data_IF_737759538201
#
_entry.id   IF_737759538201
#
_cell.length_a   1.000
_cell.length_b   1.000
_cell.length_c   1.000
_cell.angle_alpha   90.00
_cell.angle_beta   90.00
_cell.angle_gamma   90.00
#
_symmetry.space_group_name_H-M   'P 1'
#
loop_
_entity.id
_entity.type
_entity.pdbx_description
1 polymer ?
#
# COMPACT_ATOMS: atom_id res chain seq x y z
N UNK A 1 -6.48 36.80 68.70
CA UNK A 1 -7.62 36.88 68.01
C UNK A 1 -7.64 36.26 66.53
N UNK A 2 -8.37 35.13 66.34
CA UNK A 2 -7.96 34.15 65.04
C UNK A 2 -8.33 35.68 63.90
N UNK A 3 -7.35 35.04 62.50
CA UNK A 3 -7.46 35.67 61.12
C UNK A 3 -8.29 34.42 60.54
N UNK A 4 -9.39 35.28 60.57
CA UNK A 4 -10.37 34.64 59.34
C UNK A 4 -9.73 34.92 57.82
N UNK A 5 -9.64 33.74 57.37
CA UNK A 5 -8.97 33.26 55.47
C UNK A 5 -10.62 32.80 55.22
N UNK A 6 -10.89 33.97 54.69
CA UNK A 6 -11.81 33.61 53.53
C UNK A 6 -11.60 32.85 52.46
N UNK A 7 -11.25 31.24 53.00
CA UNK A 7 -11.02 30.47 51.45
C UNK A 7 -12.41 30.80 50.72
N UNK A 8 -12.47 31.52 49.68
CA UNK A 8 -13.89 31.15 48.69
C UNK A 8 -13.96 30.42 47.99
N UNK A 9 -14.96 29.16 48.28
CA UNK A 9 -15.23 28.11 47.35
C UNK A 9 -15.29 28.50 46.30
N UNK A 10 -13.94 28.10 45.47
CA UNK A 10 -13.49 28.69 43.90
C UNK A 10 -14.66 27.65 42.60
N UNK A 11 -15.86 28.13 42.41
CA UNK A 11 -16.99 26.63 41.43
C UNK A 11 -15.81 26.52 40.88
N UNK A 12 -16.09 25.18 40.22
CA UNK A 12 -15.51 24.55 39.41
C UNK A 12 -16.27 25.00 37.85
N UNK A 13 -15.18 25.51 37.40
CA UNK A 13 -16.06 26.10 36.02
C UNK A 13 -16.91 25.21 35.25
N UNK A 14 -17.73 25.34 35.01
CA UNK A 14 -18.93 24.37 34.19
C UNK A 14 -18.84 24.25 32.80
N UNK A 15 -17.86 25.28 32.16
CA UNK A 15 -17.05 25.00 30.60
C UNK A 15 -16.01 24.25 30.25
N UNK A 16 -15.97 23.41 29.13
CA UNK A 16 -14.23 22.94 29.21
C UNK A 16 -13.31 23.82 29.08
N UNK A 17 -11.92 23.37 29.56
CA UNK A 17 -10.86 24.42 29.13
C UNK A 17 -10.73 24.38 27.66
N UNK A 18 -10.33 25.35 27.26
CA UNK A 18 -9.80 25.58 25.62
C UNK A 18 -8.12 25.18 25.99
N UNK A 19 -8.43 23.94 24.44
CA UNK A 19 -7.18 23.73 24.37
C UNK A 19 -6.04 24.79 23.07
N UNK A 20 -4.97 24.86 23.25
CA UNK A 20 -4.26 25.79 22.18
C UNK A 20 -3.62 24.60 21.39
N UNK A 21 -4.31 25.17 20.05
CA UNK A 21 -3.65 24.26 18.84
C UNK A 21 -4.11 23.16 19.00
N UNK A 22 -5.56 22.63 19.67
CA UNK A 22 -5.41 21.31 19.59
C UNK A 22 -6.37 20.81 18.65
N UNK A 23 -5.20 19.27 17.64
CA UNK A 23 -6.32 18.45 17.23
C UNK A 23 -7.75 18.63 16.68
N UNK A 24 -8.40 19.02 15.32
CA UNK A 24 -9.43 19.50 15.11
C UNK A 24 -9.70 18.54 14.06
N UNK A 25 -11.43 18.62 14.04
CA UNK A 25 -12.39 17.49 12.77
C UNK A 25 -11.94 18.96 11.76
N UNK A 26 -11.69 18.77 10.37
CA UNK A 26 -11.53 19.53 9.40
C UNK A 26 -13.09 19.58 8.71
N UNK A 27 -14.01 18.83 8.51
CA UNK A 27 -15.35 18.81 8.38
C UNK A 27 -15.88 19.32 9.53
N UNK A 28 -16.58 21.08 9.03
CA UNK A 28 -16.95 21.55 9.84
C UNK A 28 -18.41 21.84 9.98
N UNK A 29 -19.02 21.54 9.12
CA UNK A 29 -20.80 21.38 9.06
C UNK A 29 -21.39 19.83 8.56
N UNK A 30 -22.66 19.67 8.71
CA UNK A 30 -23.67 17.88 8.30
C UNK A 30 -23.21 16.79 8.95
N UNK A 31 -23.68 16.13 8.68
CA UNK A 31 -23.17 14.95 9.39
C UNK A 31 -22.34 14.22 8.76
N UNK A 32 -21.20 13.37 9.97
CA UNK A 32 -20.21 13.09 9.52
C UNK A 32 -20.26 12.02 8.98
N UNK A 33 -20.47 11.27 7.67
CA UNK A 33 -20.10 10.31 6.81
C UNK A 33 -18.50 10.00 6.30
N UNK A 34 -18.20 8.82 6.49
CA UNK A 34 -16.74 8.69 5.96
C UNK A 34 -16.72 7.44 5.12
N UNK A 35 -16.06 7.31 4.40
CA UNK A 35 -15.80 6.23 3.17
C UNK A 35 -15.26 4.77 4.03
N UNK A 36 -15.63 3.40 3.08
CA UNK A 36 -14.84 2.49 4.00
C UNK A 36 -13.39 2.85 3.70
N UNK A 37 -12.26 2.44 4.49
CA UNK A 37 -12.37 1.39 6.37
C UNK A 37 -12.92 2.57 7.16
N UNK A 38 -12.85 3.71 6.86
CA UNK A 38 -13.25 4.83 8.17
C UNK A 38 -14.16 4.60 8.65
N UNK A 39 -15.48 4.77 7.86
CA UNK A 39 -16.74 4.71 8.23
C UNK A 39 -17.01 3.30 8.76
N UNK A 40 -16.75 2.30 8.57
CA UNK A 40 -17.09 0.89 8.80
C UNK A 40 -16.19 0.83 10.41
N UNK A 41 -14.81 1.10 10.66
CA UNK A 41 -14.41 1.68 11.79
C UNK A 41 -14.83 2.35 13.10
N UNK A 42 -15.73 3.52 12.63
CA UNK A 42 -16.08 4.55 13.58
C UNK A 42 -17.67 3.94 13.85
N UNK A 43 -18.42 3.39 13.09
CA UNK A 43 -19.92 2.21 13.38
C UNK A 43 -19.27 1.44 14.72
N UNK A 44 -17.87 0.44 14.74
CA UNK A 44 -18.10 -0.63 15.67
C UNK A 44 -17.29 0.47 16.97
N UNK A 45 -16.47 1.37 16.92
CA UNK A 45 -16.12 2.19 18.05
C UNK A 45 -17.22 2.98 18.78
N UNK A 46 -18.11 3.17 17.89
CA UNK A 46 -19.08 4.47 18.95
C UNK A 46 -20.20 3.37 18.75
N UNK A 47 -20.42 2.03 18.76
CA UNK A 47 -21.38 0.75 19.10
C UNK A 47 -22.41 1.11 19.79
N UNK A 48 -21.24 1.26 21.53
CA UNK A 48 -21.78 1.10 23.05
C UNK A 48 -21.99 2.94 23.36
N UNK A 49 -21.55 3.88 22.36
CA UNK A 49 -21.89 5.44 22.77
C UNK A 49 -23.30 5.72 22.71
N UNK A 50 -23.76 6.21 23.85
CA UNK A 50 -25.20 7.17 23.47
C UNK A 50 -24.83 8.15 22.61
N UNK A 51 -26.58 8.21 22.11
CA UNK A 51 -26.52 9.36 21.03
C UNK A 51 -25.65 10.60 21.35
N UNK A 52 -25.84 10.99 23.02
CA UNK A 52 -25.24 12.42 23.44
C UNK A 52 -24.10 12.77 23.59
N UNK A 53 -23.64 11.34 24.35
CA UNK A 53 -21.99 11.21 24.16
C UNK A 53 -21.40 11.27 22.76
N UNK A 54 -22.14 10.70 21.75
CA UNK A 54 -22.06 11.05 20.11
C UNK A 54 -21.83 12.29 19.75
N UNK A 55 -22.75 13.10 20.02
CA UNK A 55 -22.84 14.16 19.64
C UNK A 55 -22.15 15.29 20.48
N UNK A 56 -21.65 15.28 21.97
CA UNK A 56 -20.93 15.94 22.92
C UNK A 56 -19.72 15.71 21.94
N UNK A 57 -18.87 14.42 22.03
CA UNK A 57 -18.03 14.28 21.21
C UNK A 57 -17.59 14.75 20.13
N UNK A 58 -18.73 14.58 19.14
CA UNK A 58 -18.52 15.30 17.97
C UNK A 58 -17.85 17.05 18.24
N UNK A 59 -18.50 17.62 18.70
CA UNK A 59 -18.45 18.85 18.60
C UNK A 59 -17.52 19.14 19.61
N UNK A 60 -16.49 18.51 20.22
CA UNK A 60 -15.28 18.01 21.26
C UNK A 60 -14.43 18.38 19.69
N UNK A 61 -14.45 17.38 18.99
CA UNK A 61 -13.66 17.55 17.72
C UNK A 61 -13.47 18.43 17.24
N UNK A 62 -14.80 18.78 16.66
CA UNK A 62 -14.60 19.74 15.71
C UNK A 62 -14.30 21.36 16.72
N UNK A 63 -14.67 21.42 18.08
CA UNK A 63 -13.62 22.61 18.67
C UNK A 63 -12.32 22.16 19.04
N UNK A 64 -11.98 21.31 18.34
CA UNK A 64 -10.19 21.26 18.50
C UNK A 64 -9.45 20.95 20.27
N UNK A 65 -10.75 20.12 20.76
CA UNK A 65 -10.49 19.66 22.14
C UNK A 65 -9.20 18.96 22.47
N UNK A 66 -8.92 18.15 21.55
CA UNK A 66 -8.02 17.15 22.17
C UNK A 66 -6.54 17.94 21.78
N UNK A 67 -5.90 17.45 22.93
CA UNK A 67 -4.80 17.98 22.88
C UNK A 67 -3.25 17.25 22.04
N UNK A 68 -3.53 15.74 22.12
CA UNK A 68 -2.69 14.34 21.66
C UNK A 68 -3.36 13.64 20.65
N UNK A 69 -2.75 13.45 19.82
CA UNK A 69 -3.77 12.27 19.09
C UNK A 69 -2.51 11.25 18.56
N UNK A 70 -2.19 10.40 18.79
CA UNK A 70 -1.11 9.78 18.42
C UNK A 70 -1.64 8.27 18.18
N UNK A 71 -1.50 7.46 16.70
CA UNK A 71 -1.71 6.48 16.25
C UNK A 71 -0.60 5.12 16.08
N UNK A 72 -0.44 4.20 16.51
CA UNK A 72 0.71 3.25 16.88
C UNK A 72 0.42 2.17 16.77
N UNK A 73 1.35 1.00 15.87
CA UNK A 73 0.46 -0.24 15.58
C UNK A 73 -0.21 -1.00 16.65
N UNK A 74 -1.23 -1.39 16.61
CA UNK A 74 -2.28 -1.91 17.65
C UNK A 74 -2.87 -0.88 18.77
N UNK A 75 -2.65 0.50 18.50
CA UNK A 75 -2.93 1.27 19.58
C UNK A 75 -3.05 2.47 19.22
N UNK A 76 -4.14 3.43 20.10
CA UNK A 76 -4.57 4.80 19.83
C UNK A 76 -4.36 5.43 20.90
N UNK A 77 -3.85 6.48 21.32
CA UNK A 77 -3.50 7.33 22.60
C UNK A 77 -4.11 8.65 22.40
N UNK A 78 -4.88 9.14 23.54
CA UNK A 78 -5.47 10.22 22.94
C UNK A 78 -5.62 11.71 23.95
N UNK A 79 -5.66 12.36 24.21
CA UNK A 79 -5.77 13.67 25.52
C UNK A 79 -6.75 14.57 25.27
N UNK A 80 -8.02 14.74 25.47
CA UNK A 80 -8.96 15.34 25.32
C UNK A 80 -9.39 16.20 26.58
N UNK A 81 -9.32 17.82 26.81
CA UNK A 81 -9.58 18.44 27.21
C UNK A 81 -10.73 18.77 27.44
N UNK A 82 -11.54 18.62 28.79
CA UNK A 82 -12.64 18.88 29.41
C UNK A 82 -12.48 19.83 30.34
N UNK A 83 -13.66 20.01 31.42
CA UNK A 83 -13.41 20.89 32.60
C UNK A 83 -12.29 20.24 33.57
N UNK A 84 -11.98 19.08 33.98
CA UNK A 84 -10.93 18.82 34.67
C UNK A 84 -9.73 19.42 34.53
N UNK A 85 -8.74 20.51 35.37
CA UNK A 85 -7.48 20.66 34.79
C UNK A 85 -6.65 19.82 34.56
N UNK A 86 -6.75 18.83 34.13
CA UNK A 86 -5.60 17.47 32.96
C UNK A 86 -6.95 17.03 32.35
N UNK A 87 -5.99 16.84 30.76
CA UNK A 87 -6.87 16.09 30.39
C UNK A 87 -7.15 14.75 30.29
N UNK A 88 -8.34 14.38 29.90
CA UNK A 88 -8.69 12.55 29.69
C UNK A 88 -7.94 12.33 29.04
N UNK A 89 -6.64 11.19 29.09
CA UNK A 89 -6.64 10.14 28.84
C UNK A 89 -7.26 8.95 28.24
N UNK A 90 -7.13 9.16 26.72
CA UNK A 90 -7.40 7.65 25.99
C UNK A 90 -6.09 6.65 25.29
N UNK A 91 -7.14 5.49 25.89
CA UNK A 91 -6.22 4.52 25.21
C UNK A 91 -7.09 3.23 24.75
N UNK A 92 -6.81 3.28 23.37
CA UNK A 92 -7.42 2.18 22.57
C UNK A 92 -6.47 1.10 22.52
N UNK A 93 -6.51 -0.18 22.54
CA UNK A 93 -5.53 -1.26 22.21
C UNK A 93 -6.17 -1.89 21.76
N UNK A 94 -5.85 -2.63 20.43
CA UNK A 94 -6.17 -3.75 19.56
C UNK A 94 -5.31 -4.92 19.26
N UNK A 95 -5.80 -6.28 19.44
CA UNK A 95 -5.04 -7.09 19.34
C UNK A 95 -4.15 -7.48 17.95
N UNK A 96 -3.53 -7.40 17.83
CA UNK A 96 -2.20 -7.34 17.00
C UNK A 96 -2.52 -8.63 15.55
N UNK A 97 -2.51 -8.49 14.47
CA UNK A 97 -2.76 -9.94 13.46
C UNK A 97 -1.06 -10.44 13.71
N UNK A 98 -0.84 -11.72 14.21
CA UNK A 98 0.35 -12.71 14.29
C UNK A 98 0.90 -12.37 13.03
N UNK A 99 2.56 -12.84 13.38
CA UNK A 99 3.16 -12.52 12.29
C UNK A 99 2.96 -13.81 11.20
N UNK A 100 2.75 -15.43 11.32
CA UNK A 100 2.52 -15.93 10.47
C UNK A 100 1.27 -15.32 9.74
N UNK A 101 0.04 -15.26 10.08
CA UNK A 101 -0.88 -14.76 9.83
C UNK A 101 -0.84 -13.34 8.90
N UNK A 102 -0.11 -12.46 9.27
CA UNK A 102 0.36 -11.38 8.21
C UNK A 102 0.92 -12.17 6.92
N UNK A 103 2.11 -12.86 7.59
CA UNK A 103 2.65 -13.75 5.75
C UNK A 103 1.45 -14.86 5.14
N UNK A 104 0.68 -15.40 5.50
CA UNK A 104 -0.46 -16.02 4.65
C UNK A 104 -1.39 -14.62 3.85
N UNK A 105 -1.47 -13.94 4.81
CA UNK A 105 -2.50 -12.45 3.63
C UNK A 105 -1.58 -12.06 2.92
N UNK A 106 -0.22 -11.47 3.05
CA UNK A 106 0.49 -11.18 1.99
C UNK A 106 0.94 -11.96 0.74
N UNK A 107 1.17 -13.04 1.43
CA UNK A 107 1.11 -14.17 0.22
C UNK A 107 0.13 -14.60 -0.46
N UNK A 108 -1.16 -14.54 0.56
CA UNK A 108 -2.42 -14.31 -0.79
C UNK A 108 -2.88 -12.87 -1.74
N UNK A 109 -2.79 -11.86 -1.03
CA UNK A 109 -2.71 -11.23 -1.94
C UNK A 109 -1.81 -10.80 -3.27
N UNK A 110 -0.18 -11.02 -2.79
CA UNK A 110 0.74 -11.31 -3.59
C UNK A 110 0.53 -11.66 -4.99
N UNK A 111 -0.73 -13.18 -5.45
CA UNK A 111 -1.24 -13.99 -6.33
C UNK A 111 -1.90 -12.98 -7.23
N UNK A 112 -2.22 -11.93 -6.70
CA UNK A 112 -3.64 -10.80 -7.80
C UNK A 112 -2.59 -9.72 -7.54
N UNK A 113 -2.48 -9.13 -9.13
CA UNK A 113 -2.53 -7.49 -9.06
C UNK A 113 -3.12 -6.78 -8.88
N UNK A 114 -4.13 -7.26 -8.47
CA UNK A 114 -5.30 -6.09 -8.35
C UNK A 114 -5.07 -5.34 -6.35
N UNK A 115 -4.77 -6.16 -6.27
CA UNK A 115 -4.65 -5.57 -4.63
C UNK A 115 -3.73 -5.14 -4.29
N UNK A 116 -2.38 -5.04 -4.98
CA UNK A 116 -1.23 -4.32 -5.06
C UNK A 116 -1.45 -3.06 -5.42
N UNK A 117 -1.69 -3.57 -6.45
CA UNK A 117 -1.97 -1.63 -7.43
C UNK A 117 -3.47 -0.86 -6.75
N UNK A 118 -4.39 -1.57 -5.96
CA UNK A 118 -5.16 -0.58 -5.41
C UNK A 118 -4.69 -0.19 -3.94
N UNK A 119 -3.59 -0.84 -3.11
CA UNK A 119 -2.61 -0.33 -2.09
C UNK A 119 -2.25 0.37 -2.46
N UNK A 120 -1.09 0.64 -3.40
CA UNK A 120 -0.11 1.49 -3.20
C UNK A 120 -0.47 2.66 -3.85
N UNK A 121 -1.74 3.04 -4.49
CA UNK A 121 -2.54 3.86 -4.74
C UNK A 121 -3.39 4.36 -3.72
N UNK A 122 -3.71 3.98 -2.53
CA UNK A 122 -4.24 4.38 -1.12
C UNK A 122 -5.82 3.68 -0.95
N UNK A 123 -5.44 3.32 -2.19
CA UNK A 123 -7.17 2.14 -2.49
C UNK A 123 -7.52 1.33 -1.40
N UNK A 124 -7.99 1.72 -0.44
CA UNK A 124 -8.31 0.66 0.77
C UNK A 124 -10.36 0.43 0.69
N UNK A 125 -10.28 -0.48 -0.44
CA UNK A 125 -11.85 -0.78 -0.61
C UNK A 125 -12.34 -1.76 -0.49
N UNK A 126 -13.82 -2.29 0.00
CA UNK A 126 -14.03 -3.57 0.62
C UNK A 126 -13.50 -4.89 0.72
N UNK A 127 -13.26 -4.82 -0.83
CA UNK A 127 -12.51 -6.39 -1.50
C UNK A 127 -11.03 -6.58 -1.04
N UNK A 128 -10.42 -5.65 -0.42
CA UNK A 128 -9.23 -5.31 0.40
C UNK A 128 -9.43 -6.32 1.41
N UNK A 129 -10.53 -6.71 2.69
CA UNK A 129 -11.11 -7.51 3.12
C UNK A 129 -11.04 -9.21 2.95
N UNK A 130 -11.65 -9.43 1.64
CA UNK A 130 -10.99 -10.62 0.90
C UNK A 130 -9.96 -11.49 1.36
N UNK A 131 -8.57 -10.93 1.56
CA UNK A 131 -7.54 -12.03 1.45
C UNK A 131 -7.73 -12.13 3.16
N UNK A 132 -7.82 -11.08 4.08
CA UNK A 132 -8.08 -11.13 5.41
C UNK A 132 -9.01 -12.53 6.01
N UNK A 133 -10.24 -12.39 5.23
CA UNK A 133 -11.38 -13.24 6.00
C UNK A 133 -11.50 -14.63 4.88
N UNK A 134 -10.30 -14.58 3.93
CA UNK A 134 -9.73 -16.02 3.65
C UNK A 134 -8.72 -17.12 4.42
N UNK A 135 -8.07 -15.77 5.33
CA UNK A 135 -6.85 -15.82 6.49
C UNK A 135 -8.01 -16.60 7.29
N UNK A 136 -8.82 -16.50 7.86
CA UNK A 136 -9.74 -16.46 9.00
C UNK A 136 -9.62 -15.07 9.87
N UNK A 137 -9.25 -14.14 9.19
CA UNK A 137 -8.72 -12.78 10.43
C UNK A 137 -10.12 -11.92 9.58
N UNK A 138 -9.96 -10.94 10.03
CA UNK A 138 -11.02 -9.90 10.33
C UNK A 138 -9.98 -8.40 9.92
N UNK A 139 -10.06 -7.49 8.89
CA UNK A 139 -9.17 -6.65 8.65
C UNK A 139 -9.88 -5.35 9.11
N UNK A 140 -10.86 -5.24 10.20
CA UNK A 140 -11.35 -4.24 10.57
C UNK A 140 -11.40 -4.72 12.19
N UNK A 141 -11.02 -4.30 13.39
CA UNK A 141 -10.85 -5.05 14.70
C UNK A 141 -12.40 -4.98 15.08
N UNK A 142 -12.47 -5.98 15.97
CA UNK A 142 -13.50 -6.93 16.22
C UNK A 142 -14.04 -7.15 17.76
N UNK A 143 -14.98 -6.41 18.48
CA UNK A 143 -15.45 -6.13 19.25
C UNK A 143 -14.50 -6.30 20.42
N UNK A 144 -14.40 -8.16 20.41
CA UNK A 144 -13.58 -8.48 21.22
C UNK A 144 -12.15 -8.41 21.56
N UNK A 145 -11.29 -7.93 20.23
CA UNK A 145 -10.55 -7.34 19.90
C UNK A 145 -9.74 -6.30 20.36
N UNK A 146 -10.55 -5.37 21.11
CA UNK A 146 -10.28 -4.01 21.17
C UNK A 146 -10.69 -4.08 22.76
N UNK A 147 -9.48 -3.05 23.90
CA UNK A 147 -9.96 -2.80 24.72
C UNK A 147 -9.33 -1.06 24.49
N UNK A 148 -10.75 -0.80 25.74
CA UNK A 148 -10.67 0.82 25.42
C UNK A 148 -10.75 1.31 26.87
N UNK A 149 -9.75 2.15 27.37
CA UNK A 149 -9.92 2.95 28.26
C UNK A 149 -9.32 4.65 28.94
N UNK A 150 -10.35 4.86 29.15
CA UNK A 150 -10.70 6.38 29.40
C UNK A 150 -10.31 6.89 30.88
N UNK A 151 -9.65 7.99 31.08
CA UNK A 151 -9.13 8.15 32.28
C UNK A 151 -10.62 9.12 32.98
N UNK A 152 -11.67 9.25 32.59
CA UNK A 152 -12.77 9.56 32.75
C UNK A 152 -13.71 8.82 33.52
N UNK A 153 -13.12 7.16 33.84
CA UNK A 153 -13.97 6.45 34.17
C UNK A 153 -15.00 6.16 33.99
N UNK A 154 -16.01 6.37 32.86
CA UNK A 154 -16.97 5.82 31.80
C UNK A 154 -16.80 5.09 30.97
N UNK A 155 -17.12 3.97 30.40
CA UNK A 155 -17.52 3.44 28.70
C UNK A 155 -18.44 4.28 28.09
N UNK A 156 -17.88 4.32 27.16
CA UNK A 156 -18.91 4.63 26.09
C UNK A 156 -19.08 6.56 25.53
N UNK A 157 -18.07 6.92 26.63
CA UNK A 157 -17.72 8.34 27.10
C UNK A 157 -17.83 9.14 25.54
N UNK A 158 -17.98 11.17 25.94
CA UNK A 158 -17.81 12.02 24.83
C UNK A 158 -16.13 11.54 24.32
N UNK A 159 -15.30 11.59 25.27
CA UNK A 159 -13.73 11.46 25.33
C UNK A 159 -13.78 10.44 23.55
N UNK A 160 -13.29 9.44 24.01
CA UNK A 160 -14.11 8.17 23.32
C UNK A 160 -14.61 8.69 21.67
N UNK A 161 -15.54 9.04 21.57
CA UNK A 161 -16.38 9.45 20.42
C UNK A 161 -15.53 10.71 19.81
N UNK A 162 -14.66 11.73 20.76
CA UNK A 162 -14.49 12.78 20.14
C UNK A 162 -13.01 11.70 19.45
N UNK A 163 -12.02 11.00 19.88
CA UNK A 163 -11.35 10.27 19.46
C UNK A 163 -11.29 9.75 18.40
N UNK A 164 -12.45 9.17 18.12
CA UNK A 164 -12.97 8.06 17.28
C UNK A 164 -13.14 8.90 15.79
N UNK A 165 -14.48 10.19 16.27
CA UNK A 165 -14.27 10.91 15.06
C UNK A 165 -13.19 11.23 14.57
N UNK A 166 -12.01 11.94 15.09
CA UNK A 166 -10.79 12.55 14.57
C UNK A 166 -9.90 11.06 13.87
N UNK A 167 -9.99 9.65 14.22
CA UNK A 167 -8.74 8.60 13.99
C UNK A 167 -9.83 8.37 12.76
N UNK A 168 -11.23 8.59 12.62
CA UNK A 168 -11.13 8.09 11.40
C UNK A 168 -11.30 8.65 10.23
N UNK A 169 -11.38 10.44 10.63
CA UNK A 169 -11.09 11.22 9.81
C UNK A 169 -9.20 11.39 9.32
N UNK A 170 -8.56 10.50 10.27
CA UNK A 170 -7.48 10.41 10.05
C UNK A 170 -6.51 9.16 9.24
N UNK A 171 -7.84 7.91 8.92
CA UNK A 171 -8.25 6.91 8.30
C UNK A 171 -8.73 7.38 6.94
N UNK A 172 -9.30 8.29 6.74
CA UNK A 172 -10.04 8.47 5.20
C UNK A 172 -8.95 9.23 4.72
N UNK A 173 -7.70 10.14 5.39
CA UNK A 173 -6.71 10.39 4.47
C UNK A 173 -5.59 9.91 4.70
N UNK A 174 -5.88 8.58 5.11
CA UNK A 174 -4.54 7.67 5.26
C UNK A 174 -5.35 6.18 5.77
N UNK A 175 -6.17 5.46 4.35
CA UNK A 175 -6.59 4.27 4.43
C UNK A 175 -6.06 2.91 5.15
N UNK A 176 -4.29 3.30 4.73
CA UNK A 176 -3.32 2.04 5.31
C UNK A 176 -3.23 2.02 6.96
N UNK A 177 -4.01 3.18 7.48
CA UNK A 177 -4.28 3.01 8.72
C UNK A 177 -4.90 1.98 9.91
N UNK A 178 -6.26 1.82 8.41
CA UNK A 178 -6.69 0.44 9.29
C UNK A 178 -5.72 -1.36 9.76
N UNK A 179 -4.57 -1.15 8.89
CA UNK A 179 -2.87 -2.07 9.12
C UNK A 179 -2.55 -1.80 10.16
N UNK A 180 -1.99 -0.52 10.65
CA UNK A 180 -1.82 -0.33 11.57
C UNK A 180 -2.70 -0.28 12.70
N UNK A 181 -3.70 -0.21 12.62
CA UNK A 181 -4.15 -0.59 13.72
C UNK A 181 -4.10 -2.08 14.07
N UNK A 182 -4.40 -3.05 12.79
CA UNK A 182 -3.86 -4.46 12.87
C UNK A 182 -2.61 -4.87 13.56
N UNK A 183 -1.67 -4.02 14.06
CA UNK A 183 -0.79 -4.11 14.05
C UNK A 183 0.83 -3.91 13.41
N UNK A 184 0.44 -3.69 12.21
CA UNK A 184 1.91 -3.39 10.93
C UNK A 184 1.06 -1.84 10.56
N UNK A 185 2.60 -1.25 10.37
CA UNK A 185 2.66 0.22 9.97
C UNK A 185 2.16 -0.34 8.26
N UNK A 186 1.10 0.67 7.50
CA UNK A 186 0.91 0.45 5.82
C UNK A 186 2.24 0.68 5.51
N UNK A 187 3.13 1.38 5.14
CA UNK A 187 4.42 0.96 4.35
C UNK A 187 5.17 0.13 4.22
N UNK A 188 5.18 -0.60 5.83
CA UNK A 188 5.74 -2.06 5.73
C UNK A 188 4.88 -3.12 5.57
N UNK A 189 3.81 -3.08 5.28
CA UNK A 189 3.01 -3.65 4.59
C UNK A 189 3.40 -3.59 3.30
N UNK A 190 3.07 -2.35 2.56
CA UNK A 190 3.39 -2.62 1.13
C UNK A 190 5.05 -3.21 0.58
N UNK A 191 5.98 -2.76 1.83
CA UNK A 191 7.24 -3.71 0.85
C UNK A 191 6.95 -5.05 0.92
N UNK A 192 6.30 -5.71 2.22
CA UNK A 192 6.49 -6.60 2.05
C UNK A 192 5.66 -7.82 1.20
N UNK A 193 4.56 -6.70 0.21
CA UNK A 193 3.99 -7.00 -0.59
C UNK A 193 4.22 -7.07 -1.69
N UNK A 194 5.24 -6.12 -1.97
CA UNK A 194 5.88 -6.04 -3.09
C UNK A 194 7.22 -7.07 -3.39
N UNK A 195 7.69 -7.42 -1.97
CA UNK A 195 8.26 -8.60 -1.93
C UNK A 195 7.92 -10.09 -2.46
N UNK A 196 6.70 -10.26 -1.61
CA UNK A 196 6.15 -11.44 -2.13
C UNK A 196 6.05 -11.08 -3.18
N UNK A 197 5.45 -10.18 -4.01
CA UNK A 197 4.88 -10.08 -5.34
C UNK A 197 6.50 -10.79 -6.58
N UNK A 198 6.98 -10.23 -6.08
CA UNK A 198 8.65 -10.50 -6.52
C UNK A 198 8.99 -11.64 -7.07
N UNK A 199 9.20 -12.30 -5.65
CA UNK A 199 9.17 -14.03 -5.60
C UNK A 199 8.07 -14.41 -6.08
N UNK A 200 6.79 -14.35 -5.62
CA UNK A 200 5.58 -14.97 -6.80
C UNK A 200 5.87 -15.13 -8.35
N UNK A 201 6.39 -14.07 -9.15
CA UNK A 201 6.39 -13.29 -10.10
C UNK A 201 7.88 -13.82 -10.58
N UNK A 202 8.43 -14.46 -9.84
CA UNK A 202 10.32 -14.29 -10.28
C UNK A 202 10.27 -15.89 -10.75
N UNK A 203 9.58 -16.59 -11.26
CA UNK A 203 9.28 -17.68 -12.34
C UNK A 203 8.03 -17.64 -13.40
N UNK A 204 7.36 -16.42 -13.32
CA UNK A 204 6.28 -16.28 -14.21
C UNK A 204 6.20 -15.43 -15.13
N UNK A 205 7.48 -14.65 -15.26
CA UNK A 205 7.16 -13.01 -16.14
C UNK A 205 8.63 -12.82 -16.02
N UNK A 206 9.73 -13.47 -17.18
CA UNK A 206 10.67 -12.62 -17.41
C UNK A 206 10.39 -11.67 -18.62
N UNK A 207 10.20 -10.65 -18.71
CA UNK A 207 9.77 -9.64 -19.88
C UNK A 207 10.84 -10.09 -21.00
N UNK A 208 11.64 -10.54 -20.80
CA UNK A 208 12.85 -10.75 -21.78
C UNK A 208 13.52 -12.43 -20.83
N UNK A 209 13.56 -13.41 -21.53
CA UNK A 209 14.73 -14.84 -21.00
C UNK A 209 16.20 -14.03 -21.59
N UNK A 210 16.83 -14.36 -20.68
CA UNK A 210 18.08 -13.96 -20.68
C UNK A 210 18.45 -14.94 -21.69
N UNK A 211 19.26 -14.20 -22.92
CA UNK A 211 19.39 -15.16 -24.43
C UNK A 211 20.52 -16.40 -23.65
N UNK A 212 20.48 -17.81 -23.96
CA UNK A 212 21.39 -18.30 -23.55
C UNK A 212 22.49 -18.04 -23.82
N UNK A 213 23.26 -17.96 -24.68
CA UNK A 213 24.50 -17.31 -25.32
C UNK A 213 24.48 -16.40 -24.10
N UNK A 214 24.21 -15.28 -23.91
CA UNK A 214 24.36 -14.35 -22.43
C UNK A 214 24.47 -14.95 -21.19
N UNK A 215 23.92 -16.18 -21.62
CA UNK A 215 24.76 -16.85 -19.53
C UNK A 215 25.81 -17.72 -20.03
N UNK A 216 25.83 -18.43 -21.08
CA UNK A 216 27.28 -19.36 -21.21
C UNK A 216 28.43 -17.94 -21.12
N UNK A 217 28.69 -16.40 -21.85
CA UNK A 217 29.12 -15.74 -21.72
C UNK A 217 29.68 -15.45 -20.13
N UNK A 218 28.78 -15.73 -19.33
CA UNK A 218 28.67 -15.40 -18.05
C UNK A 218 29.69 -16.18 -17.05
N UNK A 219 29.31 -17.46 -17.63
CA UNK A 219 29.77 -18.35 -17.37
C UNK A 219 31.54 -19.11 -17.91
N UNK A 220 31.62 -18.30 -18.91
CA UNK A 220 33.18 -18.39 -19.19
C UNK A 220 34.13 -17.49 -18.64
N UNK A 221 35.04 -18.37 -17.83
CA UNK A 221 36.34 -17.62 -16.79
C UNK A 221 36.76 -16.83 -17.85
N UNK A 222 37.47 -15.93 -17.54
CA UNK A 222 38.43 -15.12 -18.50
C UNK A 222 39.58 -15.56 -19.30
N UNK A 223 39.52 -16.40 -20.35
CA UNK A 223 40.16 -17.31 -20.57
C UNK A 223 41.54 -16.69 -21.68
N UNK A 224 42.53 -17.09 -20.99
CA UNK A 224 43.58 -15.80 -21.90
C UNK A 224 44.03 -16.96 -23.10
N UNK A 225 43.16 -17.96 -23.73
CA UNK A 225 43.21 -18.78 -24.93
C UNK A 225 42.66 -17.62 -25.98
N UNK A 226 41.22 -16.54 -25.47
CA UNK A 226 40.87 -15.87 -26.23
C UNK A 226 41.47 -14.02 -26.72
N UNK A 227 42.69 -14.02 -26.34
CA UNK A 227 43.03 -12.68 -26.74
C UNK A 227 43.31 -12.29 -28.02
N UNK A 228 43.75 -13.22 -28.80
CA UNK A 228 43.94 -13.60 -30.45
C UNK A 228 42.81 -13.15 -31.09
N UNK A 229 41.75 -13.44 -30.68
CA UNK A 229 40.42 -13.36 -31.40
C UNK A 229 39.58 -12.17 -29.90
N UNK A 230 39.96 -11.14 -29.35
CA UNK A 230 39.54 -10.81 -28.75
C UNK A 230 38.50 -8.87 -29.23
N UNK A 231 39.26 -9.19 -30.31
CA UNK A 231 38.47 -7.83 -31.29
C UNK A 231 37.72 -8.09 -32.26
N UNK A 232 37.79 -9.65 -32.65
CA UNK A 232 37.01 -10.11 -33.41
C UNK A 232 35.95 -11.07 -32.51
N UNK A 233 34.62 -10.15 -33.13
CA UNK A 233 33.24 -10.86 -32.60
C UNK A 233 32.59 -11.84 -32.86
N UNK A 234 33.75 -12.85 -33.63
CA UNK A 234 33.49 -14.51 -33.45
C UNK A 234 31.99 -15.15 -34.68
N UNK A 235 31.79 -16.34 -34.67
CA UNK A 235 30.18 -16.83 -34.27
C UNK A 235 29.33 -16.80 -33.24
N UNK A 236 29.97 -15.99 -32.20
CA UNK A 236 29.65 -16.33 -30.76
C UNK A 236 28.34 -14.87 -30.67
N UNK A 237 28.47 -13.85 -31.74
CA UNK A 237 27.95 -12.46 -31.70
C UNK A 237 26.30 -13.14 -32.77
N UNK A 238 26.51 -13.45 -33.56
CA UNK A 238 25.54 -13.87 -34.02
C UNK A 238 24.58 -14.85 -33.92
N UNK A 239 25.28 -16.11 -33.06
CA UNK A 239 24.48 -16.77 -32.52
C UNK A 239 23.66 -15.86 -31.09
N UNK A 240 24.02 -15.00 -30.73
CA UNK A 240 23.21 -14.36 -29.80
C UNK A 240 22.77 -13.39 -30.38
N UNK A 241 22.55 -12.92 -31.28
CA UNK A 241 21.74 -12.07 -32.14
C UNK A 241 20.01 -13.36 -32.24
N UNK A 242 20.75 -14.10 -32.69
CA UNK A 242 19.41 -15.25 -33.40
C UNK A 242 18.91 -15.42 -32.47
N UNK A 243 19.77 -15.75 -31.16
CA UNK A 243 19.09 -16.27 -29.21
C UNK A 243 18.47 -15.28 -28.57
N UNK A 244 18.69 -13.88 -29.25
CA UNK A 244 17.40 -13.02 -28.52
C UNK A 244 16.92 -12.72 -29.37
N UNK A 245 16.01 -13.31 -30.61
CA UNK A 245 15.04 -13.47 -31.26
C UNK A 245 14.12 -14.76 -30.32
N UNK A 246 14.09 -14.75 -29.41
CA UNK A 246 13.01 -15.74 -28.75
C UNK A 246 11.85 -14.94 -28.23
N UNK A 247 11.06 -15.69 -28.72
CA UNK A 247 9.68 -15.42 -28.59
C UNK A 247 9.00 -14.72 -27.15
N UNK A 248 8.72 -13.79 -27.08
CA UNK A 248 7.99 -12.44 -26.37
C UNK A 248 6.66 -12.69 -25.85
N UNK A 249 6.10 -12.82 -25.06
CA UNK A 249 4.64 -12.74 -25.01
C UNK A 249 4.16 -11.37 -25.34
N UNK A 250 3.13 -11.36 -26.08
CA UNK A 250 3.02 -10.20 -26.55
C UNK A 250 2.21 -9.18 -25.63
N UNK A 251 2.60 -7.95 -25.82
CA UNK A 251 2.36 -7.35 -24.79
C UNK A 251 2.60 -6.98 -23.65
N UNK A 252 3.38 -8.10 -23.26
CA UNK A 252 3.72 -8.18 -21.51
C UNK A 252 4.21 -7.04 -20.82
N UNK A 253 4.84 -6.19 -20.93
CA UNK A 253 5.13 -4.79 -20.07
C UNK A 253 3.84 -4.48 -20.37
N UNK A 254 2.75 -4.16 -21.39
CA UNK A 254 1.30 -3.27 -21.31
C UNK A 254 0.71 -3.95 -20.05
N UNK A 255 0.53 -5.40 -20.28
CA UNK A 255 -0.06 -5.99 -19.48
C UNK A 255 0.11 -5.55 -17.96
N UNK A 256 1.75 -5.83 -17.94
CA UNK A 256 1.87 -5.57 -16.60
C UNK A 256 2.12 -3.90 -15.97
N UNK A 257 1.40 -3.21 -16.81
CA UNK A 257 1.29 -1.89 -16.51
C UNK A 257 -0.13 -1.22 -16.11
N UNK A 258 -1.14 -2.13 -16.55
CA UNK A 258 -2.40 -2.09 -16.97
C UNK A 258 -3.22 -0.92 -17.57
N UNK A 259 -4.25 -0.62 -17.31
CA UNK A 259 -4.80 0.89 -17.69
C UNK A 259 -4.20 2.18 -17.42
N UNK A 260 -4.12 2.41 -18.34
CA UNK A 260 -3.54 4.07 -18.17
C UNK A 260 -4.63 4.96 -17.78
N UNK A 261 -3.92 5.72 -16.88
CA UNK A 261 -4.64 6.79 -15.88
C UNK A 261 -5.42 8.69 -17.13
N UNK A 262 -4.96 8.05 -18.13
CA UNK A 262 -5.15 9.17 -18.89
C UNK A 262 -6.86 9.29 -19.27
N UNK A 263 -7.32 9.88 -19.65
CA UNK A 263 -9.01 10.23 -20.48
C UNK A 263 -8.83 9.83 -21.60
N UNK A 264 -9.23 9.57 -22.72
CA UNK A 264 -8.84 9.56 -24.02
C UNK A 264 -10.52 8.83 -24.95
N UNK A 265 -10.44 9.49 -25.98
CA UNK A 265 -11.34 8.44 -26.82
C UNK A 265 -11.84 7.12 -27.23
N UNK A 266 -10.35 6.28 -26.73
CA UNK A 266 -10.35 4.99 -27.25
C UNK A 266 -8.92 4.79 -25.60
N UNK A 267 -9.14 3.12 -25.60
CA UNK A 267 -8.24 2.70 -24.46
C UNK A 267 -7.26 2.55 -24.99
N UNK A 268 -6.25 3.56 -24.35
CA UNK A 268 -4.40 4.01 -24.44
C UNK A 268 -3.67 2.44 -24.82
N UNK A 269 -3.99 1.40 -23.85
CA UNK A 269 -3.42 0.29 -23.52
C UNK A 269 -3.79 -0.33 -24.91
N UNK A 270 -4.93 -0.31 -25.53
CA UNK A 270 -5.57 -1.27 -26.59
C UNK A 270 -4.80 -0.81 -27.87
N UNK A 271 -4.76 0.58 -28.14
CA UNK A 271 -3.95 1.09 -29.20
C UNK A 271 -2.95 1.40 -29.34
N UNK A 272 -1.93 1.43 -27.86
CA UNK A 272 -0.39 0.46 -28.26
C UNK A 272 0.00 -0.56 -28.42
N UNK A 273 -1.24 -1.57 -27.85
CA UNK A 273 -1.26 -3.20 -28.21
C UNK A 273 -1.19 -3.23 -29.89
N UNK A 274 -2.20 -2.51 -30.84
CA UNK A 274 -2.73 -2.67 -32.22
C UNK A 274 -1.18 -2.01 -32.13
N UNK A 275 -0.80 -1.20 -32.27
CA UNK A 275 0.78 -0.16 -33.10
C UNK A 275 1.88 -1.33 -32.67
N UNK A 276 1.80 -2.02 -32.01
CA UNK A 276 2.91 -3.29 -31.54
C UNK A 276 3.01 -4.00 -31.82
N UNK A 277 1.84 -4.56 -32.49
CA UNK A 277 1.13 -6.06 -33.30
C UNK A 277 1.79 -5.44 -34.63
N UNK A 278 1.40 -4.32 -35.01
CA UNK A 278 1.49 -3.91 -36.61
C UNK A 278 3.29 -4.01 -36.79
N UNK A 279 4.16 -3.08 -35.63
CA UNK A 279 5.39 -3.03 -35.65
C UNK A 279 6.06 -4.38 -35.85
N UNK A 280 5.41 -5.10 -35.06
CA UNK A 280 5.91 -6.56 -34.61
C UNK A 280 5.80 -7.52 -35.64
N UNK A 281 4.60 -7.12 -36.58
CA UNK A 281 4.73 -8.18 -37.92
C UNK A 281 5.36 -8.00 -38.84
N UNK A 282 5.58 -6.65 -39.23
CA UNK A 282 6.51 -5.94 -40.14
C UNK A 282 7.97 -6.03 -39.63
N UNK A 283 8.34 -6.06 -38.66
CA UNK A 283 9.89 -6.32 -38.07
C UNK A 283 10.31 -8.00 -38.34
N UNK A 284 9.08 -8.86 -38.26
CA UNK A 284 9.39 -9.97 -38.32
C UNK A 284 9.65 -10.75 -39.83
N UNK A 285 8.79 -10.07 -40.30
CA UNK A 285 8.70 -9.99 -42.06
C UNK A 285 10.26 -9.37 -42.67
N UNK A 286 10.61 -8.07 -42.25
CA UNK A 286 11.69 -7.71 -42.53
C UNK A 286 12.73 -8.92 -42.21
N UNK A 287 12.90 -8.98 -40.65
CA UNK A 287 14.11 -9.95 -40.41
C UNK A 287 13.94 -11.45 -41.09
N UNK A 288 12.92 -11.97 -41.45
CA UNK A 288 12.46 -13.18 -42.63
C UNK A 288 13.37 -13.15 -43.78
N UNK A 289 13.12 -11.39 -44.36
CA UNK A 289 13.66 -11.51 -45.82
C UNK A 289 15.26 -11.48 -45.67
N UNK A 290 15.90 -10.61 -44.73
CA UNK A 290 17.18 -10.59 -44.62
C UNK A 290 17.68 -11.91 -44.37
N UNK A 291 17.20 -13.06 -43.01
CA UNK A 291 17.98 -14.55 -42.98
C UNK A 291 17.62 -15.08 -44.03
N UNK A 292 16.67 -15.34 -45.29
CA UNK A 292 16.74 -15.63 -46.40
C UNK A 292 17.78 -15.08 -47.35
N UNK A 293 17.96 -13.95 -47.17
CA UNK A 293 19.19 -13.14 -48.12
C UNK A 293 20.64 -13.52 -47.62
N UNK A 294 20.55 -14.11 -46.48
CA UNK A 294 21.82 -14.29 -45.76
C UNK A 294 21.85 -15.99 -45.87
N UNK A 295 21.02 -16.48 -45.74
CA UNK A 295 20.81 -18.03 -46.77
C UNK A 295 21.91 -17.98 -47.87
N UNK A 296 20.70 -17.32 -48.74
CA UNK A 296 21.47 -17.46 -49.95
C UNK A 296 22.60 -16.93 -50.47
N UNK A 297 23.88 -16.43 -49.48
CA UNK A 297 24.89 -15.14 -50.09
C UNK A 297 25.78 -16.81 -49.70
N UNK A 298 26.44 -16.90 -51.11
CA UNK A 298 27.44 -18.09 -51.12
C UNK A 298 28.72 -17.75 -50.21
N UNK A 299 29.29 -19.18 -49.47
CA UNK A 299 30.11 -19.21 -48.53
C UNK A 299 31.57 -18.68 -48.56
N UNK A 300 32.24 -17.88 -47.81
CA UNK A 300 32.90 -17.35 -47.66
C UNK A 300 34.22 -18.02 -48.14
N UNK A 301 35.14 -17.43 -49.37
CA UNK A 301 36.40 -18.28 -50.14
C UNK A 301 36.97 -18.44 -48.77
N UNK A 302 37.55 -19.74 -48.39
CA UNK A 302 38.84 -20.25 -47.34
C UNK A 302 39.94 -19.17 -47.45
N UNK A 303 40.58 -18.71 -45.76
CA UNK A 303 41.46 -17.71 -46.36
C UNK A 303 42.56 -18.74 -47.26
N UNK A 304 43.76 -17.76 -47.94
CA UNK A 304 44.58 -18.02 -48.57
C UNK A 304 45.60 -18.03 -47.84
N UNK A 305 46.13 -19.63 -47.46
CA UNK A 305 47.66 -19.70 -46.87
C UNK A 305 48.83 -18.92 -47.84
N UNK A 306 49.27 -17.93 -47.06
CA UNK A 306 50.48 -17.61 -47.16
C UNK A 306 51.42 -17.35 -46.01
#
# INVERSE_FOLDING_TARGET
MITKNDEGFKRRPDTPRRVRNGVRLRRKEGDVEFAWPAGAWLTRMLRDVDETSRNEGLEFARKGQTSLLEIEPGRIVGEVQDIDPRPHRIRIEFNPIGRDDWKKVVDSMAKEARYAAKLVSGDVSPEIAEPFAAAGIALLPEEETISIQCGCGREGCRHLATLAYLTAERMEQDPLLVLTLRGLYGPRFLERLQEARLVATSGVSRAHPVPLAAARVRDSVGSENGLESFWSTGPGLEAFRRDRRGEHLPHALLRRLGAAPMEGRFPFVGLLASIYDDVAMETRRRLEALDDAALAAPPSPPPSED
#
